data_IF_556924916659
#
_entry.id   IF_556924916659
#
_cell.length_a   1.000
_cell.length_b   1.000
_cell.length_c   1.000
_cell.angle_alpha   90.00
_cell.angle_beta   90.00
_cell.angle_gamma   90.00
#
_symmetry.space_group_name_H-M   'P 1'
#
loop_
_entity.id
_entity.type
_entity.pdbx_description
1 polymer ?
#
# COMPACT_ATOMS: atom_id res chain seq x y z
N UNK A 1 -31.66 -29.88 -5.83
CA UNK A 1 -31.51 -30.92 -4.91
C UNK A 1 -30.16 -31.63 -4.90
N UNK A 2 -29.99 -31.41 -3.48
CA UNK A 2 -28.63 -31.69 -2.62
C UNK A 2 -28.40 -32.75 -2.69
N UNK A 3 -27.29 -33.68 -3.34
CA UNK A 3 -26.91 -34.63 -2.70
C UNK A 3 -26.16 -34.98 -1.38
N UNK A 4 -26.75 -35.56 -0.77
CA UNK A 4 -26.64 -36.06 0.55
C UNK A 4 -25.23 -37.32 0.25
N UNK A 5 -24.22 -37.45 0.20
CA UNK A 5 -23.27 -38.03 0.45
C UNK A 5 -22.97 -38.01 1.80
N UNK A 6 -23.18 -39.21 2.62
CA UNK A 6 -23.04 -39.57 4.38
C UNK A 6 -22.04 -39.37 4.50
N UNK A 7 -21.16 -37.91 5.43
CA UNK A 7 -20.13 -37.41 5.76
C UNK A 7 -19.89 -38.93 6.47
N UNK A 8 -18.72 -39.63 6.79
CA UNK A 8 -18.32 -40.43 8.08
C UNK A 8 -17.42 -39.00 8.74
N UNK A 9 -17.46 -38.90 10.08
CA UNK A 9 -17.36 -38.02 10.83
C UNK A 9 -15.89 -38.18 11.18
N UNK A 10 -15.04 -36.82 10.23
CA UNK A 10 -13.53 -36.64 10.15
C UNK A 10 -13.48 -36.11 11.27
N UNK A 11 -12.25 -36.55 12.43
CA UNK A 11 -12.04 -35.89 13.59
C UNK A 11 -11.39 -34.52 12.90
N UNK A 12 -12.51 -33.40 14.01
CA UNK A 12 -11.59 -32.12 13.54
C UNK A 12 -10.63 -32.11 14.02
N UNK A 13 -9.41 -31.84 13.06
CA UNK A 13 -7.83 -32.13 13.31
C UNK A 13 -7.60 -30.64 14.36
N UNK A 14 -8.53 -29.25 14.13
CA UNK A 14 -8.61 -28.29 15.23
C UNK A 14 -9.18 -28.01 16.29
N UNK A 15 -9.60 -29.40 16.97
CA UNK A 15 -10.82 -29.05 17.69
C UNK A 15 -9.84 -28.69 18.86
N UNK A 16 -8.62 -28.55 19.31
CA UNK A 16 -8.35 -28.12 20.64
C UNK A 16 -7.73 -26.63 19.75
N UNK A 17 -7.04 -26.45 18.80
CA UNK A 17 -7.24 -24.64 18.70
C UNK A 17 -8.67 -24.15 18.97
N UNK A 18 -9.59 -24.25 18.39
CA UNK A 18 -10.71 -24.08 18.26
C UNK A 18 -11.51 -23.74 19.87
N UNK A 19 -11.12 -24.87 20.56
CA UNK A 19 -11.77 -24.83 22.20
C UNK A 19 -10.96 -23.69 22.73
N UNK A 20 -9.59 -23.65 22.89
CA UNK A 20 -8.93 -22.74 23.31
C UNK A 20 -9.44 -21.28 22.79
N UNK A 21 -9.55 -21.60 21.66
CA UNK A 21 -9.38 -19.53 21.23
C UNK A 21 -10.96 -19.17 21.24
N UNK A 22 -11.52 -20.36 21.50
CA UNK A 22 -13.27 -19.91 21.36
C UNK A 22 -13.43 -19.54 23.58
N UNK A 23 -12.51 -19.79 23.98
CA UNK A 23 -12.22 -19.65 25.64
C UNK A 23 -11.11 -18.31 25.86
N UNK A 24 -11.21 -17.48 24.94
CA UNK A 24 -10.05 -16.48 25.22
C UNK A 24 -11.10 -15.74 26.04
N UNK A 25 -10.01 -15.33 27.06
CA UNK A 25 -10.59 -13.45 27.91
C UNK A 25 -11.04 -12.90 27.13
N UNK A 26 -11.99 -11.86 27.03
CA UNK A 26 -12.21 -10.90 26.27
C UNK A 26 -11.38 -9.50 26.51
N UNK A 27 -10.55 -9.90 27.14
CA UNK A 27 -9.60 -8.91 27.51
C UNK A 27 -7.92 -8.81 26.99
N UNK A 28 -8.38 -9.94 26.12
CA UNK A 28 -7.10 -10.09 25.25
C UNK A 28 -7.63 -10.01 23.31
N UNK A 29 -8.41 -9.38 23.65
CA UNK A 29 -9.79 -9.22 22.28
C UNK A 29 -9.58 -7.63 22.06
N UNK A 30 -9.26 -6.91 23.23
CA UNK A 30 -9.33 -5.40 23.16
C UNK A 30 -8.40 -4.40 21.77
N UNK A 31 -7.48 -5.46 21.97
CA UNK A 31 -6.75 -4.30 21.08
C UNK A 31 -5.66 -5.28 20.27
N UNK A 32 -5.16 -5.27 19.25
CA UNK A 32 -4.55 -6.30 17.46
C UNK A 32 -3.58 -6.95 18.54
N UNK A 33 -2.37 -6.14 18.84
CA UNK A 33 -1.25 -6.13 19.54
C UNK A 33 -1.48 -7.71 20.30
N UNK A 34 -2.20 -7.12 21.83
CA UNK A 34 -2.45 -8.13 22.51
C UNK A 34 -3.62 -9.25 22.37
N UNK A 35 -3.97 -9.39 21.53
CA UNK A 35 -4.66 -10.50 20.90
C UNK A 35 -3.83 -11.69 19.84
N UNK A 36 -2.55 -10.55 18.89
CA UNK A 36 -1.62 -11.27 18.56
C UNK A 36 -0.30 -12.24 19.24
N UNK A 37 -0.15 -11.11 20.73
CA UNK A 37 0.92 -11.67 21.44
C UNK A 37 -0.11 -12.84 22.37
N UNK A 38 -1.07 -12.74 22.72
CA UNK A 38 -1.75 -14.17 23.38
C UNK A 38 -1.93 -15.46 22.24
N UNK A 39 -2.29 -14.97 20.99
CA UNK A 39 -1.90 -15.66 20.12
C UNK A 39 -0.52 -16.46 19.90
N UNK A 40 0.05 -15.68 19.36
CA UNK A 40 1.75 -16.68 19.78
C UNK A 40 2.03 -17.48 21.07
N UNK A 41 1.66 -16.76 22.24
CA UNK A 41 1.95 -17.32 23.39
C UNK A 41 1.46 -18.57 23.10
N UNK A 42 0.14 -19.02 23.30
CA UNK A 42 -0.70 -20.41 23.11
C UNK A 42 -0.36 -20.88 22.07
N UNK A 43 -0.49 -20.48 20.86
CA UNK A 43 -0.65 -21.50 19.55
C UNK A 43 0.66 -21.32 18.82
N UNK A 44 1.30 -22.86 18.16
CA UNK A 44 2.83 -22.73 17.96
C UNK A 44 2.84 -23.42 16.42
N UNK A 45 3.58 -22.68 15.41
CA UNK A 45 3.04 -23.24 13.94
C UNK A 45 2.33 -21.99 13.87
N UNK A 46 2.30 -21.98 12.26
CA UNK A 46 1.60 -20.59 11.26
C UNK A 46 0.11 -21.75 11.11
N UNK A 47 -0.13 -23.02 11.18
CA UNK A 47 -1.55 -23.68 11.34
C UNK A 47 -2.26 -23.29 12.33
N UNK A 48 -1.63 -23.37 13.55
CA UNK A 48 -2.42 -23.75 14.55
C UNK A 48 -2.69 -21.53 14.70
N UNK A 49 -2.26 -20.85 14.76
CA UNK A 49 -1.84 -19.58 14.56
C UNK A 49 -3.31 -19.06 13.45
N UNK A 50 -3.21 -19.30 12.50
CA UNK A 50 -3.98 -18.96 11.15
C UNK A 50 -5.29 -19.22 11.71
N UNK A 51 -5.76 -20.89 12.44
CA UNK A 51 -6.71 -21.36 12.99
C UNK A 51 -7.38 -20.63 14.10
N UNK A 52 -7.07 -20.02 14.85
CA UNK A 52 -7.01 -19.55 16.01
C UNK A 52 -7.96 -18.17 15.71
N UNK A 53 -6.93 -17.36 14.79
CA UNK A 53 -7.46 -15.75 14.35
C UNK A 53 -9.12 -16.69 13.62
N UNK A 54 -8.85 -17.36 12.51
CA UNK A 54 -10.06 -17.04 11.46
C UNK A 54 -11.24 -17.79 12.41
N UNK A 55 -11.17 -18.84 13.49
CA UNK A 55 -12.14 -19.39 14.04
C UNK A 55 -12.41 -18.50 14.84
N UNK A 56 -11.76 -17.47 15.63
CA UNK A 56 -12.41 -16.24 16.35
C UNK A 56 -13.12 -15.57 15.84
N UNK A 57 -12.86 -15.23 14.83
CA UNK A 57 -13.53 -13.96 13.80
C UNK A 57 -14.35 -13.90 13.21
N UNK A 58 -14.61 -15.89 12.59
CA UNK A 58 -16.46 -16.41 12.15
C UNK A 58 -17.22 -16.59 13.59
N UNK A 59 -16.79 -16.75 14.49
CA UNK A 59 -17.42 -16.96 15.79
C UNK A 59 -18.07 -15.69 16.33
N UNK A 60 -17.01 -14.90 16.28
CA UNK A 60 -17.08 -13.61 17.02
C UNK A 60 -17.40 -12.45 16.41
N UNK A 61 -17.38 -12.21 15.31
CA UNK A 61 -18.07 -10.82 14.39
C UNK A 61 -18.82 -11.02 14.08
N UNK A 62 -19.53 -10.30 13.13
CA UNK A 62 -20.78 -9.70 13.08
C UNK A 62 -21.00 -8.98 11.72
N UNK A 63 -21.43 -9.41 10.54
CA UNK A 63 -21.71 -8.80 9.20
C UNK A 63 -22.79 -7.64 9.63
N UNK A 64 -21.97 -6.07 9.09
CA UNK A 64 -22.79 -5.01 9.01
C UNK A 64 -23.78 -5.01 8.20
N UNK A 65 -25.09 -5.11 7.81
CA UNK A 65 -25.51 -5.16 6.61
C UNK A 65 -26.03 -3.48 6.69
N UNK A 66 -26.09 -2.84 7.49
CA UNK A 66 -26.15 -1.59 6.85
C UNK A 66 -25.06 -0.33 7.76
N UNK A 67 -24.17 -0.60 6.26
CA UNK A 67 -23.15 0.48 5.92
C UNK A 67 -23.65 2.20 6.29
N UNK A 68 -23.36 2.60 7.62
CA UNK A 68 -23.85 3.98 7.79
C UNK A 68 -22.37 4.89 6.94
N UNK A 69 -23.24 5.78 6.47
CA UNK A 69 -22.30 6.61 5.41
C UNK A 69 -21.47 7.50 7.06
N UNK A 70 -20.20 7.60 7.14
CA UNK A 70 -19.61 8.55 8.47
C UNK A 70 -18.87 9.43 7.47
N UNK A 71 -19.18 10.85 8.30
CA UNK A 71 -18.83 11.83 7.54
C UNK A 71 -17.26 11.80 7.47
N UNK A 72 -16.77 12.12 6.24
CA UNK A 72 -16.10 12.58 5.29
C UNK A 72 -14.33 13.20 6.01
N UNK A 73 -14.98 14.07 7.25
CA UNK A 73 -13.78 14.59 7.43
C UNK A 73 -12.56 14.47 8.30
N UNK A 74 -12.57 13.03 8.38
CA UNK A 74 -11.60 12.56 9.12
C UNK A 74 -10.70 11.58 7.99
N UNK A 75 -9.16 11.82 8.33
CA UNK A 75 -8.34 11.08 7.29
C UNK A 75 -8.20 9.99 7.60
N UNK A 76 -8.40 9.01 6.76
CA UNK A 76 -8.76 7.09 7.27
C UNK A 76 -7.12 7.05 7.05
N UNK A 77 -7.62 6.35 8.17
CA UNK A 77 -6.50 5.24 8.78
C UNK A 77 -6.76 3.85 9.01
N UNK A 78 -5.85 3.09 8.30
CA UNK A 78 -5.87 1.56 8.37
C UNK A 78 -5.77 1.21 9.91
N UNK A 79 -5.15 1.27 10.68
CA UNK A 79 -4.90 0.98 11.74
C UNK A 79 -5.81 1.37 12.55
N UNK A 80 -6.76 2.88 12.77
CA UNK A 80 -8.05 3.36 13.36
C UNK A 80 -8.85 1.98 12.64
N UNK A 81 -9.16 2.07 11.68
CA UNK A 81 -10.39 0.64 11.44
C UNK A 81 -10.55 -0.48 11.38
N UNK A 82 -9.29 -1.60 12.20
CA UNK A 82 -8.90 -2.82 12.55
C UNK A 82 -9.08 -2.38 13.96
N UNK A 83 -8.83 -1.23 14.10
CA UNK A 83 -8.98 -1.55 15.76
C UNK A 83 -10.50 -1.21 16.36
N UNK A 84 -11.00 -0.26 15.60
CA UNK A 84 -12.37 -0.13 15.86
C UNK A 84 -13.35 -1.41 15.27
N UNK A 85 -12.92 -2.55 14.24
CA UNK A 85 -13.39 -3.51 13.88
C UNK A 85 -13.07 -4.40 14.57
N UNK A 86 -12.29 -4.47 15.48
CA UNK A 86 -11.59 -5.53 16.47
C UNK A 86 -12.96 -5.41 17.81
N UNK A 87 -13.07 -3.88 18.17
CA UNK A 87 -13.73 -3.44 19.07
C UNK A 87 -15.25 -3.82 19.09
N UNK A 88 -15.45 -3.41 18.43
CA UNK A 88 -17.05 -3.10 17.61
C UNK A 88 -17.55 -4.86 16.99
N UNK A 89 -16.52 -5.68 16.91
CA UNK A 89 -16.28 -6.87 16.32
C UNK A 89 -17.57 -7.13 15.14
N UNK A 90 -17.67 -5.85 14.38
CA UNK A 90 -18.75 -5.80 13.18
C UNK A 90 -17.75 -5.03 11.82
N UNK A 91 -18.27 -5.28 11.20
CA UNK A 91 -18.03 -4.68 9.56
C UNK A 91 -18.10 -5.82 8.40
N UNK A 92 -17.79 -5.37 7.23
CA UNK A 92 -18.32 -5.99 6.45
C UNK A 92 -17.18 -6.52 5.33
N UNK A 93 -16.86 -7.10 4.34
CA UNK A 93 -15.76 -7.59 3.53
C UNK A 93 -15.13 -7.47 4.36
N UNK A 94 -14.15 -5.85 4.00
CA UNK A 94 -13.23 -5.14 3.79
C UNK A 94 -12.58 -4.99 5.17
N UNK A 95 -13.21 -4.60 6.65
CA UNK A 95 -12.95 -4.73 7.56
C UNK A 95 -12.48 -6.39 7.93
N UNK A 96 -13.43 -7.59 7.89
CA UNK A 96 -13.10 -8.77 8.12
C UNK A 96 -11.82 -9.19 7.59
N UNK A 97 -11.26 -8.83 6.29
CA UNK A 97 -9.75 -9.10 5.38
C UNK A 97 -8.89 -8.43 6.39
N UNK A 98 -9.42 -7.08 6.29
CA UNK A 98 -8.37 -6.29 6.81
C UNK A 98 -7.39 -6.61 8.12
N UNK A 99 -8.92 -6.98 9.15
CA UNK A 99 -8.28 -7.51 10.34
C UNK A 99 -7.73 -8.86 10.40
N UNK A 100 -8.13 -9.86 9.13
CA UNK A 100 -7.59 -10.90 9.62
C UNK A 100 -6.13 -10.78 8.99
N UNK A 101 -5.64 -10.03 7.63
CA UNK A 101 -4.20 -9.57 7.13
C UNK A 101 -3.30 -9.20 8.46
N UNK A 102 -4.42 -8.11 9.23
CA UNK A 102 -3.28 -7.11 10.45
C UNK A 102 -2.78 -8.56 11.45
N UNK A 103 -4.04 -9.33 11.80
CA UNK A 103 -3.51 -10.45 12.90
C UNK A 103 -2.27 -11.37 12.15
N UNK A 104 -2.50 -11.93 10.98
CA UNK A 104 -2.07 -12.52 10.37
C UNK A 104 0.03 -12.07 10.72
N UNK A 105 -0.27 -10.71 9.81
CA UNK A 105 1.25 -10.47 10.11
C UNK A 105 1.82 -10.01 11.48
N UNK A 106 0.75 -9.65 12.69
CA UNK A 106 1.31 -9.30 14.09
C UNK A 106 1.47 -10.38 14.37
N UNK A 107 1.62 -11.89 14.00
CA UNK A 107 1.46 -13.08 14.24
C UNK A 107 2.96 -13.88 13.74
N UNK A 108 3.56 -13.31 12.54
CA UNK A 108 4.54 -13.25 12.00
C UNK A 108 4.45 -13.95 10.71
N UNK A 109 3.11 -14.00 10.11
CA UNK A 109 2.69 -14.56 9.00
C UNK A 109 2.28 -13.70 7.66
N UNK A 110 2.86 -13.74 6.53
CA UNK A 110 2.78 -12.92 5.62
C UNK A 110 1.44 -13.29 4.91
N UNK A 111 0.64 -12.19 4.74
CA UNK A 111 -0.92 -12.24 4.65
C UNK A 111 -1.01 -10.59 3.06
N UNK A 112 -1.51 -10.72 1.90
CA UNK A 112 -2.12 -9.85 1.44
C UNK A 112 -3.81 -9.79 1.24
N UNK A 113 -4.23 -8.71 1.64
CA UNK A 113 -5.63 -7.80 0.85
C UNK A 113 -6.02 -8.26 -0.38
N UNK A 114 -6.90 -8.74 -0.71
CA UNK A 114 -7.61 -9.26 -2.28
C UNK A 114 -8.42 -8.61 -2.56
N UNK A 115 -8.87 -7.75 -3.60
CA UNK A 115 -10.02 -6.97 -4.15
C UNK A 115 -10.78 -7.81 -5.26
N UNK A 116 -12.05 -8.33 -5.37
CA UNK A 116 -12.49 -8.93 -6.31
C UNK A 116 -13.98 -8.99 -6.27
N UNK A 117 -14.52 -10.30 -6.64
CA UNK A 117 -16.04 -10.55 -6.81
C UNK A 117 -16.14 -11.71 -6.68
N UNK A 118 -17.13 -12.16 -5.60
CA UNK A 118 -17.94 -13.47 -5.37
C UNK A 118 -18.91 -14.12 -7.10
N UNK A 119 -19.03 -14.97 -6.71
CA UNK A 119 -20.24 -15.98 -7.09
C UNK A 119 -20.98 -16.86 -6.76
N UNK A 120 -22.42 -16.91 -7.04
CA UNK A 120 -23.34 -18.15 -6.17
C UNK A 120 -23.35 -19.32 -7.52
N UNK A 121 -23.08 -20.37 -7.69
CA UNK A 121 -22.60 -20.90 -9.01
C UNK A 121 -23.00 -20.41 -10.15
N UNK A 122 -23.41 -20.16 -11.14
CA UNK A 122 -23.02 -19.75 -12.13
C UNK A 122 -23.15 -17.97 -12.69
N UNK A 123 -24.07 -17.36 -11.23
CA UNK A 123 -24.41 -15.93 -11.05
C UNK A 123 -23.07 -15.51 -10.35
N UNK A 124 -23.01 -14.04 -10.67
CA UNK A 124 -21.79 -12.79 -10.18
C UNK A 124 -22.75 -12.58 -9.52
N UNK A 125 -22.05 -12.23 -8.13
CA UNK A 125 -22.61 -11.53 -6.80
C UNK A 125 -22.49 -10.03 -7.81
N UNK A 126 -23.67 -8.45 -7.20
CA UNK A 126 -23.37 -7.83 -7.27
C UNK A 126 -22.53 -7.19 -6.73
N UNK A 127 -22.21 -7.05 -5.40
CA UNK A 127 -21.27 -6.50 -4.99
C UNK A 127 -19.85 -6.99 -5.21
N UNK A 128 -18.89 -5.98 -4.99
CA UNK A 128 -17.40 -5.95 -4.92
C UNK A 128 -17.19 -6.78 -3.45
N UNK A 129 -16.14 -8.03 -3.51
CA UNK A 129 -15.56 -8.13 -2.47
C UNK A 129 -14.40 -8.60 -1.99
N UNK A 130 -14.01 -8.57 -0.90
CA UNK A 130 -12.56 -8.43 -0.25
C UNK A 130 -12.18 -9.54 0.80
N UNK A 131 -11.17 -10.44 0.46
CA UNK A 131 -10.75 -11.77 1.28
C UNK A 131 -9.17 -11.30 1.43
N UNK A 132 -8.60 -12.76 2.07
CA UNK A 132 -7.08 -12.84 2.10
C UNK A 132 -6.23 -13.99 1.35
N UNK A 133 -5.09 -13.37 1.03
CA UNK A 133 -4.06 -14.81 0.92
C UNK A 133 -2.93 -14.34 2.41
N UNK A 134 -2.53 -15.56 2.33
CA UNK A 134 -1.60 -15.91 3.48
C UNK A 134 -0.38 -16.94 3.46
N UNK A 135 0.56 -16.79 3.61
CA UNK A 135 1.75 -17.71 3.49
C UNK A 135 1.78 -18.62 4.60
N UNK A 136 1.09 -19.96 4.43
CA UNK A 136 1.39 -20.85 6.20
C UNK A 136 2.01 -21.68 5.85
N UNK A 137 3.69 -22.25 6.38
CA UNK A 137 4.31 -22.32 6.69
C UNK A 137 5.19 -23.14 5.34
N UNK A 138 4.96 -21.38 4.31
CA UNK A 138 5.71 -21.92 3.00
C UNK A 138 4.88 -21.69 1.59
N UNK A 139 3.57 -22.22 2.47
CA UNK A 139 2.70 -22.74 0.91
C UNK A 139 1.76 -21.03 0.95
N UNK A 140 1.04 -20.98 -0.06
CA UNK A 140 0.17 -20.15 -0.35
C UNK A 140 -1.14 -20.52 -0.24
N UNK A 141 -2.46 -20.19 0.54
CA UNK A 141 -3.79 -20.21 0.86
C UNK A 141 -4.56 -19.04 1.00
N UNK A 142 -5.71 -19.29 0.62
CA UNK A 142 -7.22 -18.25 0.30
C UNK A 142 -7.58 -18.23 1.53
N UNK A 143 -8.33 -17.20 2.21
CA UNK A 143 -9.17 -17.00 3.67
C UNK A 143 -10.01 -16.45 3.20
N UNK A 144 -11.32 -16.72 3.90
CA UNK A 144 -12.76 -15.66 3.56
C UNK A 144 -13.09 -15.81 5.00
N UNK A 145 -13.45 -14.97 5.88
CA UNK A 145 -13.86 -15.11 6.97
C UNK A 145 -15.27 -14.95 7.08
N UNK A 146 -15.54 -13.86 5.70
CA UNK A 146 -17.09 -12.95 5.94
C UNK A 146 -17.86 -13.92 5.23
N UNK A 147 -17.65 -14.96 4.49
CA UNK A 147 -18.57 -15.91 4.02
C UNK A 147 -18.54 -17.27 5.07
N UNK A 148 -17.28 -17.40 5.43
CA UNK A 148 -17.40 -18.62 6.61
C UNK A 148 -18.60 -17.74 8.07
N UNK A 149 -18.83 -16.54 8.07
CA UNK A 149 -18.98 -15.88 8.88
C UNK A 149 -20.69 -16.34 9.38
N UNK A 150 -21.83 -16.32 8.29
CA UNK A 150 -22.85 -16.40 8.22
C UNK A 150 -23.09 -15.76 6.74
N UNK A 151 -24.87 -15.28 7.11
CA UNK A 151 -25.63 -15.14 5.90
C UNK A 151 -26.30 -13.87 6.30
N UNK A 152 -26.84 -13.35 4.95
CA UNK A 152 -27.56 -12.93 5.59
C UNK A 152 -29.43 -12.86 5.06
N UNK A 153 -30.01 -13.30 5.81
CA UNK A 153 -31.68 -12.94 6.09
C UNK A 153 -32.52 -12.14 6.24
N UNK A 154 -33.34 -11.67 5.62
CA UNK A 154 -34.72 -10.44 5.83
C UNK A 154 -33.75 -9.08 6.06
N UNK A 155 -33.08 -8.67 5.51
CA UNK A 155 -32.12 -7.30 6.09
C UNK A 155 -30.83 -7.63 6.97
N UNK A 156 -31.08 -8.71 7.72
CA UNK A 156 -30.86 -9.39 9.21
C UNK A 156 -29.60 -9.87 9.24
N UNK A 157 -28.25 -9.99 9.40
CA UNK A 157 -27.29 -10.81 9.58
C UNK A 157 -27.78 -12.16 10.83
N UNK A 158 -27.27 -13.30 9.44
CA UNK A 158 -27.53 -14.62 10.87
C UNK A 158 -26.02 -14.84 11.07
N UNK A 159 -25.78 -15.54 12.39
CA UNK A 159 -24.53 -16.40 12.63
C UNK A 159 -24.23 -16.93 12.29
N UNK A 160 -23.52 -18.10 11.53
CA UNK A 160 -23.61 -19.65 10.90
C UNK A 160 -22.05 -19.68 10.21
N UNK A 161 -21.29 -19.99 11.68
CA UNK A 161 -19.76 -19.86 11.04
C UNK A 161 -19.31 -21.38 10.46
N UNK A 162 -18.50 -21.20 9.92
CA UNK A 162 -17.83 -22.28 9.53
C UNK A 162 -16.64 -22.55 8.83
N UNK A 163 -16.21 -23.58 7.84
CA UNK A 163 -15.05 -23.21 8.07
C UNK A 163 -14.38 -23.62 5.89
N UNK A 164 -15.65 -23.25 5.24
CA UNK A 164 -15.33 -24.03 3.65
C UNK A 164 -14.52 -22.66 3.06
N UNK A 165 -14.02 -21.85 3.56
CA UNK A 165 -13.19 -20.78 2.99
C UNK A 165 -11.80 -20.87 3.60
N UNK A 166 -11.61 -21.91 4.57
CA UNK A 166 -10.20 -21.76 6.03
C UNK A 166 -9.32 -22.33 4.63
N UNK A 167 -8.46 -21.68 4.54
CA UNK A 167 -6.81 -22.46 4.20
C UNK A 167 -7.26 -23.15 2.67
N UNK A 168 -7.64 -22.54 1.98
CA UNK A 168 -8.31 -22.64 0.54
C UNK A 168 -7.48 -22.94 -0.69
N UNK A 169 -7.18 -23.99 -1.61
CA UNK A 169 -5.96 -23.79 -2.46
C UNK A 169 -6.54 -23.05 -3.57
N UNK A 170 -5.31 -22.39 -4.59
CA UNK A 170 -5.80 -21.50 -5.20
C UNK A 170 -7.01 -22.44 -6.67
N UNK A 171 -6.51 -23.28 -7.08
CA UNK A 171 -7.76 -23.87 -7.73
C UNK A 171 -9.31 -23.96 -7.49
N UNK A 172 -9.49 -24.39 -6.36
CA UNK A 172 -10.98 -24.46 -5.83
C UNK A 172 -11.19 -23.05 -5.57
N UNK A 173 -10.60 -22.40 -5.10
CA UNK A 173 -11.28 -20.92 -4.20
C UNK A 173 -11.14 -19.82 -5.24
N UNK A 174 -10.61 -20.15 -6.73
CA UNK A 174 -10.99 -19.53 -8.33
C UNK A 174 -12.49 -19.74 -8.35
N UNK A 175 -13.12 -20.54 -8.39
CA UNK A 175 -14.51 -21.26 -8.52
C UNK A 175 -15.46 -20.46 -7.85
N UNK A 176 -15.34 -19.56 -6.76
CA UNK A 176 -16.38 -18.79 -6.41
C UNK A 176 -15.63 -17.61 -6.06
N UNK A 177 -14.65 -17.19 -5.95
CA UNK A 177 -13.87 -15.79 -5.95
C UNK A 177 -13.10 -15.40 -7.31
N UNK A 178 -13.16 -14.64 -7.48
CA UNK A 178 -12.28 -14.04 -9.00
C UNK A 178 -12.06 -12.77 -8.93
N UNK A 179 -10.38 -12.70 -8.32
CA UNK A 179 -9.78 -11.25 -8.22
C UNK A 179 -9.64 -10.28 -9.02
N UNK A 180 -9.78 -9.15 -8.86
CA UNK A 180 -9.80 -8.03 -10.16
C UNK A 180 -8.38 -8.24 -10.74
N UNK A 181 -7.10 -7.97 -10.14
CA UNK A 181 -5.87 -8.54 -10.65
C UNK A 181 -5.51 -9.90 -10.53
N UNK A 182 -4.89 -10.73 -11.95
CA UNK A 182 -5.02 -12.18 -12.09
C UNK A 182 -3.43 -12.65 -11.60
N UNK A 183 -2.87 -11.66 -10.98
CA UNK A 183 -1.87 -11.73 -10.21
C UNK A 183 -2.39 -12.62 -8.84
N UNK A 184 -3.54 -12.37 -8.28
CA UNK A 184 -4.02 -12.77 -7.04
C UNK A 184 -4.49 -14.32 -7.08
N UNK A 185 -4.99 -14.58 -8.33
CA UNK A 185 -4.86 -16.46 -8.83
C UNK A 185 -4.55 -17.17 -7.97
N UNK A 186 -3.24 -16.82 -7.75
CA UNK A 186 -1.78 -17.92 -7.68
C UNK A 186 -2.30 -19.05 -9.06
N UNK A 187 -2.56 -19.15 -9.81
CA UNK A 187 -2.75 -19.55 -11.31
C UNK A 187 -1.75 -19.61 -12.02
N UNK A 188 -0.81 -20.78 -12.67
CA UNK A 188 -0.23 -20.91 -13.88
C UNK A 188 -1.04 -21.12 -15.35
N UNK A 189 -2.08 -20.64 -15.07
CA UNK A 189 -2.90 -20.52 -16.23
C UNK A 189 -4.01 -19.84 -15.98
N UNK A 190 -3.87 -18.94 -15.46
CA UNK A 190 -5.34 -17.63 -14.47
C UNK A 190 -6.03 -17.53 -15.66
N UNK A 191 -7.40 -17.80 -15.04
CA UNK A 191 -9.03 -17.41 -15.57
C UNK A 191 -9.09 -16.25 -16.16
N UNK A 192 -9.45 -16.11 -17.29
CA UNK A 192 -10.50 -15.07 -17.54
C UNK A 192 -11.61 -14.57 -17.16
N UNK A 193 -11.80 -13.28 -16.74
CA UNK A 193 -13.51 -12.96 -16.34
C UNK A 193 -14.56 -13.60 -17.05
N UNK A 194 -14.36 -13.63 -18.23
CA UNK A 194 -15.74 -14.77 -19.06
C UNK A 194 -15.62 -16.33 -18.99
N UNK A 195 -14.34 -16.74 -18.71
CA UNK A 195 -14.27 -17.86 -18.02
C UNK A 195 -15.12 -18.34 -16.60
N UNK A 196 -14.86 -17.25 -15.52
CA UNK A 196 -15.01 -17.81 -14.33
C UNK A 196 -16.42 -17.59 -14.56
N UNK A 197 -17.29 -16.01 -14.97
CA UNK A 197 -18.67 -16.00 -15.20
C UNK A 197 -19.37 -17.58 -15.74
N UNK A 198 -18.75 -17.89 -16.81
CA UNK A 198 -19.44 -18.53 -17.31
C UNK A 198 -19.54 -20.18 -16.71
N UNK A 199 -17.97 -20.42 -15.98
CA UNK A 199 -17.97 -21.40 -15.00
C UNK A 199 -17.56 -22.23 -15.96
N UNK A 200 -17.24 -22.17 -16.98
CA UNK A 200 -16.47 -23.42 -18.14
C UNK A 200 -15.11 -22.58 -18.85
N UNK A 201 -14.18 -23.37 -18.70
CA UNK A 201 -13.14 -23.22 -19.15
C UNK A 201 -12.92 -23.04 -20.77
N UNK A 202 -12.52 -21.88 -21.38
CA UNK A 202 -12.96 -22.18 -23.03
C UNK A 202 -11.96 -23.29 -24.00
N UNK A 203 -12.51 -24.04 -24.83
CA UNK A 203 -12.25 -24.72 -25.40
C UNK A 203 -10.62 -24.06 -26.73
N UNK A 204 -9.52 -25.20 -26.43
CA UNK A 204 -8.37 -24.24 -27.04
C UNK A 204 -7.45 -23.06 -26.43
N UNK A 205 -7.98 -22.93 -24.82
CA UNK A 205 -6.77 -22.01 -24.22
C UNK A 205 -5.51 -21.23 -25.16
N UNK A 206 -4.94 -20.80 -25.14
CA UNK A 206 -4.20 -20.02 -25.46
C UNK A 206 -3.22 -19.30 -24.36
N UNK A 207 -3.52 -19.28 -23.18
CA UNK A 207 -3.42 -18.34 -21.89
C UNK A 207 -1.78 -18.74 -21.76
N UNK A 208 -0.76 -18.22 -21.70
CA UNK A 208 0.79 -17.72 -21.37
C UNK A 208 0.95 -18.43 -19.81
N UNK A 209 1.41 -19.23 -20.04
CA UNK A 209 2.20 -19.51 -18.68
C UNK A 209 2.48 -18.29 -17.68
N UNK A 210 1.94 -18.14 -16.32
CA UNK A 210 2.17 -17.04 -15.63
C UNK A 210 2.87 -17.65 -14.41
N UNK A 211 3.78 -17.15 -14.37
CA UNK A 211 4.73 -16.97 -13.08
C UNK A 211 4.48 -16.47 -11.67
N UNK A 212 3.39 -16.59 -11.58
CA UNK A 212 2.74 -15.22 -10.09
C UNK A 212 3.93 -15.52 -8.99
N UNK A 213 4.55 -16.28 -9.15
CA UNK A 213 5.84 -16.31 -7.62
C UNK A 213 6.58 -14.66 -7.79
N UNK A 214 6.99 -15.06 -9.28
CA UNK A 214 7.92 -13.75 -9.66
C UNK A 214 7.38 -12.31 -9.93
N UNK A 215 6.00 -12.38 -10.51
CA UNK A 215 5.52 -11.50 -10.11
C UNK A 215 5.10 -10.73 -8.87
N UNK A 216 4.82 -11.33 -8.06
CA UNK A 216 4.59 -11.26 -6.67
C UNK A 216 6.07 -10.97 -5.84
N UNK A 217 7.43 -11.30 -6.18
CA UNK A 217 8.18 -10.62 -5.93
C UNK A 217 8.69 -9.51 -6.51
N UNK A 218 7.96 -9.24 -7.78
CA UNK A 218 8.12 -7.85 -8.27
C UNK A 218 7.38 -6.83 -7.66
N UNK A 219 6.04 -7.02 -7.29
CA UNK A 219 4.91 -6.62 -6.82
C UNK A 219 5.49 -5.91 -5.51
N UNK A 220 6.52 -7.22 -4.45
CA UNK A 220 6.30 -6.28 -3.19
C UNK A 220 7.83 -5.17 -3.04
N UNK A 221 8.27 -5.03 -4.32
CA UNK A 221 9.49 -4.32 -3.97
C UNK A 221 8.88 -2.66 -5.19
N UNK A 222 7.35 -2.93 -5.95
CA UNK A 222 7.06 -1.52 -6.09
C UNK A 222 6.91 -0.57 -5.89
N UNK A 223 7.04 0.49 -6.02
CA UNK A 223 5.94 1.81 -5.47
C UNK A 223 4.45 1.18 -5.45
N UNK A 224 3.57 1.90 -4.65
CA UNK A 224 2.29 1.90 -4.93
C UNK A 224 1.70 2.22 -6.08
N UNK A 225 2.11 3.09 -7.00
CA UNK A 225 1.62 3.90 -8.10
C UNK A 225 1.99 2.81 -9.23
N UNK A 226 3.48 2.43 -8.95
CA UNK A 226 3.73 0.97 -10.05
C UNK A 226 3.26 -0.02 -9.86
N UNK A 227 2.28 -0.59 -8.34
CA UNK A 227 1.44 -1.38 -8.55
C UNK A 227 0.22 -1.01 -8.81
N UNK A 228 -0.33 -0.02 -9.07
CA UNK A 228 -1.33 0.04 -9.58
C UNK A 228 -1.39 0.05 -10.61
N UNK A 229 -0.43 0.40 -11.45
CA UNK A 229 -0.34 0.50 -13.04
C UNK A 229 -0.10 -0.93 -13.67
N UNK A 230 0.47 -1.65 -12.92
CA UNK A 230 0.84 -3.45 -13.13
C UNK A 230 -0.40 -4.02 -13.00
N UNK A 231 -1.06 -3.59 -12.19
CA UNK A 231 -2.66 -4.71 -12.00
C UNK A 231 -3.28 -3.70 -13.26
N UNK A 232 -3.39 -2.63 -13.53
CA UNK A 232 -3.94 -2.46 -14.37
C UNK A 232 -4.09 -3.10 -15.97
N UNK A 233 -2.77 -3.22 -16.09
CA UNK A 233 -1.77 -3.88 -17.25
C UNK A 233 -2.30 -5.47 -17.42
N UNK A 234 -2.62 -5.81 -16.13
CA UNK A 234 -2.72 -7.65 -16.33
C UNK A 234 -4.18 -8.14 -16.25
N UNK A 235 -5.41 -6.77 -15.57
CA UNK A 235 -6.99 -6.50 -15.78
C UNK A 235 -7.07 -6.48 -17.05
N UNK A 236 -6.54 -5.27 -17.76
CA UNK A 236 -6.56 -4.82 -19.22
C UNK A 236 -6.59 -6.37 -20.45
N UNK A 237 -5.18 -7.10 -19.92
CA UNK A 237 -4.95 -8.14 -20.56
C UNK A 237 -6.03 -9.75 -20.46
N UNK A 238 -6.88 -9.36 -19.39
CA UNK A 238 -7.59 -10.32 -18.96
C UNK A 238 -8.69 -11.13 -19.81
N UNK A 239 -8.85 -9.63 -20.43
CA UNK A 239 -9.99 -9.70 -21.19
C UNK A 239 -11.42 -8.96 -20.81
N UNK A 240 -12.37 -8.44 -21.68
CA UNK A 240 -13.48 -7.65 -20.72
C UNK A 240 -14.46 -8.60 -19.52
N UNK A 241 -13.91 -7.51 -18.62
CA UNK A 241 -14.71 -7.79 -17.53
C UNK A 241 -16.11 -7.43 -17.59
N UNK A 242 -17.19 -7.87 -16.38
CA UNK A 242 -18.09 -7.31 -16.23
C UNK A 242 -18.00 -5.59 -15.57
N UNK A 243 -19.17 -5.13 -15.12
CA UNK A 243 -19.15 -4.06 -14.29
C UNK A 243 -18.50 -3.64 -12.94
N UNK A 244 -18.20 -4.54 -12.26
CA UNK A 244 -17.25 -4.21 -10.96
C UNK A 244 -15.75 -4.19 -11.54
N UNK A 245 -15.27 -5.00 -12.68
CA UNK A 245 -14.12 -4.47 -13.35
C UNK A 245 -14.20 -3.89 -13.63
N UNK A 246 -14.92 -2.89 -14.54
CA UNK A 246 -14.96 -1.75 -15.03
C UNK A 246 -14.61 -0.39 -13.90
N UNK A 247 -15.56 -0.87 -12.94
CA UNK A 247 -15.19 -0.16 -11.74
C UNK A 247 -14.12 -0.16 -11.50
N UNK A 248 -13.36 -0.90 -10.83
CA UNK A 248 -12.11 -1.05 -10.03
C UNK A 248 -11.28 -0.52 -11.17
N UNK A 249 -11.55 -0.66 -12.33
CA UNK A 249 -10.07 -0.04 -13.20
C UNK A 249 -10.57 1.60 -13.19
N UNK A 250 -11.87 2.02 -13.50
CA UNK A 250 -11.70 3.40 -12.91
C UNK A 250 -11.13 3.97 -11.58
N UNK A 251 -11.44 3.07 -10.49
CA UNK A 251 -10.73 3.40 -9.48
C UNK A 251 -9.86 3.34 -9.21
N UNK A 252 -8.50 2.09 -9.72
CA UNK A 252 -7.36 1.93 -10.07
C UNK A 252 -6.71 3.42 -10.41
N UNK A 253 -7.39 3.62 -11.85
CA UNK A 253 -6.79 4.72 -12.69
C UNK A 253 -7.02 6.37 -11.70
N UNK A 254 -8.06 6.38 -10.58
CA UNK A 254 -8.01 7.60 -10.03
C UNK A 254 -7.34 7.65 -8.93
N UNK A 255 -6.80 6.47 -8.45
CA UNK A 255 -5.64 6.27 -7.19
C UNK A 255 -4.97 6.76 -8.20
N UNK A 256 -4.58 5.99 -8.98
CA UNK A 256 -2.69 5.89 -9.92
C UNK A 256 -2.80 7.57 -10.13
N UNK A 257 -3.28 8.42 -10.36
CA UNK A 257 -3.48 9.61 -10.52
C UNK A 257 -3.22 10.72 -8.91
N UNK A 258 -3.96 9.96 -8.48
CA UNK A 258 -3.86 10.66 -6.54
C UNK A 258 -2.36 10.33 -6.05
N UNK A 259 -1.92 9.27 -6.39
CA UNK A 259 -0.73 8.81 -5.82
C UNK A 259 0.87 9.77 -6.63
N UNK A 260 0.43 9.60 -8.14
CA UNK A 260 0.93 10.50 -8.62
C UNK A 260 1.28 11.83 -8.02
N UNK A 261 0.21 12.64 -7.87
CA UNK A 261 0.08 13.81 -7.10
C UNK A 261 0.48 13.93 -5.98
N UNK A 262 0.48 12.72 -5.13
CA UNK A 262 1.24 12.97 -3.49
C UNK A 262 2.59 12.60 -4.30
N UNK A 263 3.09 12.02 -4.65
CA UNK A 263 4.81 11.46 -5.00
C UNK A 263 4.91 13.47 -5.56
N UNK A 264 4.69 14.03 -6.74
CA UNK A 264 5.01 15.29 -7.22
C UNK A 264 4.89 16.30 -5.27
N UNK A 265 3.63 16.23 -4.72
CA UNK A 265 3.72 17.22 -3.66
C UNK A 265 5.09 16.74 -2.67
N UNK A 266 4.86 15.64 -2.35
CA UNK A 266 6.68 15.02 -1.39
C UNK A 266 7.76 15.59 -2.06
N UNK A 267 7.86 15.61 -3.37
CA UNK A 267 9.18 16.35 -3.99
C UNK A 267 9.20 17.57 -4.14
N UNK A 268 7.46 18.03 -4.16
CA UNK A 268 8.04 19.40 -3.85
C UNK A 268 8.20 20.16 -2.81
N UNK A 269 7.65 19.98 -1.22
CA UNK A 269 8.36 20.00 -0.32
C UNK A 269 9.52 20.24 -0.17
N UNK A 270 10.22 18.78 -0.35
CA UNK A 270 11.60 18.80 -0.08
C UNK A 270 12.24 19.29 -1.05
N UNK A 271 11.92 19.69 -2.11
CA UNK A 271 12.69 20.44 -3.10
C UNK A 271 12.79 21.90 -2.62
N UNK A 272 11.57 22.37 -1.92
CA UNK A 272 11.36 23.36 -1.11
C UNK A 272 11.99 23.72 0.20
N UNK A 273 12.38 22.74 1.32
CA UNK A 273 13.29 22.56 2.16
C UNK A 273 14.44 22.49 1.45
N UNK A 274 15.19 21.70 0.69
CA UNK A 274 16.52 22.51 -0.10
C UNK A 274 16.92 23.30 -0.54
N UNK A 275 15.72 24.04 -1.44
CA UNK A 275 16.07 25.28 -1.58
C UNK A 275 15.95 26.49 -0.58
N UNK A 276 15.95 26.53 0.73
CA UNK A 276 15.33 27.00 1.86
C UNK A 276 16.62 27.08 2.41
N UNK A 277 16.90 25.96 3.01
CA UNK A 277 18.77 25.84 3.44
C UNK A 277 19.77 26.29 2.39
N UNK A 278 19.57 26.67 0.84
CA UNK A 278 20.22 26.68 0.32
C UNK A 278 20.43 28.05 0.46
N UNK A 279 19.84 28.95 0.57
CA UNK A 279 19.19 29.98 0.64
C UNK A 279 19.50 30.77 1.37
N UNK A 280 19.42 29.93 3.10
CA UNK A 280 20.43 30.54 4.19
C UNK A 280 21.91 30.27 4.15
N UNK A 281 22.44 29.49 3.49
CA UNK A 281 23.34 28.98 3.52
C UNK A 281 24.23 30.39 2.64
N UNK A 282 23.89 30.54 1.54
CA UNK A 282 24.72 31.91 0.69
C UNK A 282 24.65 32.70 1.40
N UNK A 283 22.93 33.05 2.09
CA UNK A 283 22.78 34.41 2.98
C UNK A 283 24.16 34.46 4.05
N UNK A 284 24.65 33.49 4.78
CA UNK A 284 25.54 33.73 5.37
C UNK A 284 26.84 33.98 4.65
N UNK A 285 27.51 33.29 3.76
CA UNK A 285 28.45 33.87 2.86
C UNK A 285 28.42 35.23 2.24
N UNK A 286 26.88 35.86 1.74
CA UNK A 286 26.51 37.25 1.61
C UNK A 286 27.03 38.35 2.90
N UNK A 287 26.65 37.86 3.97
CA UNK A 287 26.43 38.49 5.12
C UNK A 287 28.37 38.30 5.01
N UNK A 288 29.02 37.59 5.56
CA UNK A 288 30.26 37.61 5.88
C UNK A 288 31.07 38.28 4.19
N UNK A 289 30.95 38.37 3.11
CA UNK A 289 31.23 38.69 2.51
C UNK A 289 31.12 40.53 2.53
N UNK A 290 29.92 41.27 3.17
CA UNK A 290 29.36 42.05 3.39
C UNK A 290 30.55 43.07 4.36
N UNK A 291 30.54 41.81 5.18
CA UNK A 291 31.65 42.03 6.55
C UNK A 291 32.71 42.37 6.05
N UNK A 292 33.09 42.61 5.17
CA UNK A 292 34.65 42.27 4.33
C UNK A 292 35.55 41.25 4.67
N UNK A 293 35.35 39.95 5.26
CA UNK A 293 35.68 38.76 5.29
C UNK A 293 36.23 39.10 6.81
N UNK A 294 35.75 39.44 7.60
CA UNK A 294 35.99 39.48 9.12
C UNK A 294 34.75 38.60 10.03
N UNK A 295 35.83 37.91 11.12
CA UNK A 295 37.00 37.65 11.12
C UNK A 295 37.45 37.01 9.77
N UNK A 296 38.55 36.96 9.95
CA UNK A 296 39.68 36.06 8.88
C UNK A 296 39.69 34.63 8.48
N UNK A 297 38.72 34.01 7.89
CA UNK A 297 38.90 32.95 7.16
C UNK A 297 40.21 32.37 6.45
N UNK A 298 40.18 30.96 6.94
CA UNK A 298 41.17 30.09 5.28
C UNK A 298 40.23 30.09 4.40
N UNK A 299 40.90 30.45 3.05
CA UNK A 299 40.48 30.26 2.05
C UNK A 299 38.86 29.19 1.59
N UNK A 300 39.49 28.06 2.09
CA UNK A 300 39.40 26.93 2.13
C UNK A 300 37.49 26.74 2.69
N UNK A 301 38.22 27.52 4.43
CA UNK A 301 37.06 27.54 4.77
C UNK A 301 35.70 28.87 4.37
N UNK A 302 36.41 29.50 3.02
CA UNK A 302 34.77 30.45 2.63
C UNK A 302 34.40 29.58 1.35
N UNK A 303 35.62 29.27 1.03
CA UNK A 303 35.02 28.17 -0.37
C UNK A 303 33.49 27.30 0.12
N UNK A 304 33.74 26.56 0.78
CA UNK A 304 32.98 25.21 2.14
C UNK A 304 31.52 26.50 1.92
N UNK A 305 31.77 27.40 2.55
CA UNK A 305 30.45 28.55 2.82
C UNK A 305 29.35 28.50 1.62
N UNK A 306 29.79 28.62 0.33
CA UNK A 306 29.06 28.56 -1.02
C UNK A 306 29.17 27.24 -1.15
N UNK A 307 29.87 26.09 -1.37
CA UNK A 307 30.09 24.91 -1.41
C UNK A 307 28.50 24.07 -0.74
N UNK A 308 28.46 24.70 0.24
CA UNK A 308 27.39 23.91 0.75
C UNK A 308 25.74 23.90 0.24
N UNK A 309 26.00 25.77 -0.27
CA UNK A 309 24.80 25.98 -0.95
C UNK A 309 24.48 25.29 -1.70
N UNK A 310 25.64 24.90 -3.20
CA UNK A 310 25.77 24.45 -4.04
C UNK A 310 25.48 23.33 -3.96
N UNK A 311 25.94 22.44 -3.59
CA UNK A 311 25.54 21.14 -3.11
C UNK A 311 23.81 21.13 -2.67
N UNK A 312 23.20 21.70 -2.27
CA UNK A 312 21.58 22.15 -1.60
C UNK A 312 20.95 21.91 -2.82
N UNK A 313 21.34 23.37 -3.79
CA UNK A 313 20.85 23.76 -4.86
C UNK A 313 20.57 22.60 -5.96
N UNK A 314 21.68 21.92 -5.90
CA UNK A 314 21.97 20.74 -7.28
C UNK A 314 21.16 19.35 -6.93
N UNK A 315 21.05 19.35 -5.25
CA UNK A 315 20.29 18.48 -5.07
C UNK A 315 18.62 18.77 -5.07
N UNK A 316 17.85 20.01 -5.26
CA UNK A 316 17.10 20.64 -5.50
C UNK A 316 16.76 20.49 -6.78
N UNK A 317 17.55 20.60 -7.34
CA UNK A 317 17.30 20.95 -9.07
C UNK A 317 17.32 19.05 -9.48
N UNK A 318 18.10 18.38 -8.70
CA UNK A 318 17.58 16.70 -9.42
C UNK A 318 16.45 16.11 -9.06
N UNK A 319 15.80 16.84 -7.75
CA UNK A 319 14.50 16.46 -7.00
C UNK A 319 13.27 16.84 -8.00
N UNK A 320 13.46 18.15 -8.49
CA UNK A 320 12.52 18.70 -9.13
C UNK A 320 12.19 18.21 -10.49
N UNK A 321 13.30 17.53 -10.58
CA UNK A 321 13.50 17.27 -12.23
C UNK A 321 13.05 15.61 -12.68
N UNK A 322 13.16 15.19 -10.89
CA UNK A 322 12.47 13.55 -11.32
C UNK A 322 11.13 13.73 -11.17
N UNK A 323 10.51 14.11 -11.07
CA UNK A 323 8.66 14.56 -11.49
C UNK A 323 8.52 14.93 -13.18
N UNK A 324 7.95 13.73 -13.73
CA UNK A 324 7.96 13.66 -15.06
C UNK A 324 6.08 14.14 -15.75
N UNK A 325 5.28 13.60 -14.55
CA UNK A 325 3.98 13.56 -14.69
C UNK A 325 3.13 14.34 -13.49
N UNK A 326 2.34 15.61 -13.86
CA UNK A 326 2.35 16.45 -12.87
C UNK A 326 0.76 16.70 -12.99
N UNK A 327 0.08 16.73 -11.86
CA UNK A 327 -1.78 16.96 -12.59
C UNK A 327 -1.90 19.09 -12.52
N UNK A 328 -2.57 19.30 -13.81
CA UNK A 328 -2.47 20.96 -14.09
C UNK A 328 -2.79 21.87 -12.92
N UNK A 329 -3.41 21.58 -11.49
CA UNK A 329 -3.42 21.91 -10.15
C UNK A 329 -2.01 22.54 -9.70
N UNK A 330 -1.12 21.82 -9.77
CA UNK A 330 0.49 21.90 -9.23
C UNK A 330 1.43 22.41 -9.90
N UNK A 331 0.58 22.11 -11.46
CA UNK A 331 2.06 22.48 -12.92
C UNK A 331 2.37 24.07 -12.49
N UNK A 332 2.41 24.90 -12.09
CA UNK A 332 2.59 26.34 -11.81
C UNK A 332 3.78 26.36 -10.97
N UNK A 333 3.08 26.03 -9.83
CA UNK A 333 3.63 26.06 -8.46
C UNK A 333 5.47 25.42 -8.51
N UNK A 334 5.23 24.04 -8.89
CA UNK A 334 6.19 23.34 -9.69
C UNK A 334 7.30 24.10 -10.74
N UNK A 335 6.73 25.09 -11.74
CA UNK A 335 7.57 25.61 -12.26
C UNK A 335 7.81 26.79 -12.00
N UNK A 336 7.49 27.16 -10.87
CA UNK A 336 8.09 29.00 -10.02
C UNK A 336 8.89 28.06 -9.07
N UNK A 337 9.04 26.68 -9.16
CA UNK A 337 10.20 26.32 -7.70
C UNK A 337 11.30 26.32 -8.76
N UNK A 338 10.72 25.38 -10.01
CA UNK A 338 12.17 25.34 -10.68
C UNK A 338 12.98 26.71 -11.31
N UNK A 339 12.29 28.03 -11.35
CA UNK A 339 12.65 28.72 -11.82
C UNK A 339 13.67 29.24 -10.60
N UNK A 340 12.79 29.68 -10.00
CA UNK A 340 13.56 30.01 -8.12
C UNK A 340 14.86 29.36 -8.13
N UNK A 341 14.98 28.24 -8.01
CA UNK A 341 16.41 27.07 -7.64
C UNK A 341 16.96 27.47 -8.89
N UNK A 342 16.41 27.65 -10.05
CA UNK A 342 17.65 28.19 -11.37
C UNK A 342 18.37 29.53 -10.98
N UNK A 343 17.38 30.04 -10.29
CA UNK A 343 17.70 32.01 -9.98
C UNK A 343 18.82 31.73 -9.05
N UNK A 344 18.91 30.97 -8.00
CA UNK A 344 19.53 30.73 -6.89
C UNK A 344 21.11 29.82 -7.34
N UNK A 345 20.85 29.04 -8.04
CA UNK A 345 22.03 28.38 -9.11
C UNK A 345 22.96 29.26 -9.04
N UNK A 346 22.32 30.58 -10.30
CA UNK A 346 23.16 31.76 -11.21
C UNK A 346 23.68 32.37 -10.07
N UNK A 347 22.86 33.02 -8.69
CA UNK A 347 23.53 33.44 -7.66
C UNK A 347 24.72 32.72 -7.37
N UNK A 348 24.96 31.71 -7.02
CA UNK A 348 26.26 31.04 -6.27
C UNK A 348 26.89 31.04 -6.98
N UNK A 349 26.62 30.69 -8.47
CA UNK A 349 27.73 31.02 -9.32
C UNK A 349 28.38 32.24 -9.49
N UNK A 350 27.81 33.27 -9.42
CA UNK A 350 28.35 34.89 -9.18
C UNK A 350 28.95 34.79 -8.58
N UNK A 351 29.01 34.62 -6.70
CA UNK A 351 29.41 34.41 -6.06
C UNK A 351 31.40 33.57 -5.76
N UNK A 352 30.34 32.38 -6.63
CA UNK A 352 32.05 31.29 -6.92
C UNK A 352 33.01 32.26 -7.64
N UNK A 353 32.65 33.10 -8.90
CA UNK A 353 33.48 33.66 -9.55
C UNK A 353 34.16 34.87 -8.94
N UNK A 354 33.03 35.53 -7.72
CA UNK A 354 33.85 36.34 -7.25
C UNK A 354 34.66 35.87 -6.24
N UNK A 355 34.93 35.17 -5.81
CA UNK A 355 35.81 34.10 -5.22
C UNK A 355 37.06 33.89 -5.71
N UNK A 356 36.59 33.31 -7.01
CA UNK A 356 38.31 32.96 -7.64
C UNK A 356 38.86 34.13 -8.08
N UNK A 357 37.85 35.22 -8.18
CA UNK A 357 38.87 36.84 -8.87
C UNK A 357 39.15 37.00 -7.56
N UNK A 358 38.80 36.80 -6.08
CA UNK A 358 39.65 37.69 -5.04
C UNK A 358 40.27 37.28 -4.41
N UNK A 359 40.73 35.70 -4.55
CA UNK A 359 41.59 34.96 -4.40
C UNK A 359 42.93 35.26 -5.07
N UNK A 360 42.58 34.97 -6.37
CA UNK A 360 43.54 35.24 -7.42
C UNK A 360 44.37 37.12 -7.33
N UNK A 361 43.55 37.78 -7.09
CA UNK A 361 43.75 38.91 -6.78
C UNK A 361 44.91 39.22 -5.50
N UNK A 362 45.84 40.10 -5.86
CA UNK A 362 47.06 40.41 -4.42
C UNK A 362 46.80 40.79 -3.19
N UNK A 363 47.28 40.55 -1.74
CA UNK A 363 46.33 41.20 -0.67
C UNK A 363 46.00 42.18 -0.56
N UNK A 364 46.87 43.26 -1.27
CA UNK A 364 46.87 44.50 -1.07
C UNK A 364 45.49 45.59 -2.00
N UNK A 365 45.49 44.31 -3.07
CA UNK A 365 44.34 44.92 -3.92
C UNK A 365 42.65 44.67 -3.87
N UNK A 366 42.68 43.95 -3.28
CA UNK A 366 41.55 42.51 -2.41
C UNK A 366 40.12 43.90 -2.22
N UNK A 367 41.27 45.02 -1.69
CA UNK A 367 39.81 45.72 -1.13
C UNK A 367 38.97 46.45 -1.90
N UNK A 368 39.85 46.76 -2.97
CA UNK A 368 38.78 47.20 -4.51
C UNK A 368 37.46 46.85 -4.91
N UNK A 369 37.37 45.24 -4.84
CA UNK A 369 36.73 44.24 -5.25
C UNK A 369 35.75 43.93 -4.65
N UNK A 370 35.62 44.51 -2.86
CA UNK A 370 34.45 44.51 -1.94
C UNK A 370 33.87 46.15 -1.99
N UNK A 371 34.01 46.86 -2.88
CA UNK A 371 33.40 48.15 -2.59
C UNK A 371 32.72 48.28 -4.13
N UNK A 372 32.35 47.37 -4.85
CA UNK A 372 31.71 47.20 -5.42
C UNK A 372 30.47 45.91 -5.30
#
# INVERSE_FOLDING_TARGET
MPFYGEAQPSSNRYARVDAAILSIPDEYTKKVDTFAEYINRKFKGDEAKMRAIYVWMTHRMAYNVFTTFTSRNEVYSEEKEVQETLSTRKGVCRQFALLFKTLAGKVGIKAYLIDGYGKSGNVVLPEVHEWCVAQVNGEWYFFDPTYDTGYIEDYRFVSAPDDVYFKQLPERFIQTHMPFDPLWQFLKRPYSYSEFEKGVLESGRNVPFFCWQDSLKVYDRQSWVEQLEAARSRILANGKGNDLVDYFLQLNQANTQVGKDSEAIDVYAAATDLQNRAVDSINVFIRYRKAGFRPRKAEAQVRRMIEVSEELTLRADSLINSVHTISPQYKQALLNLRESIMDLAMQIYKHKLFLERYYATKPSLRGNLLRR
#
